data_IF_832578937889
#
_entry.id   IF_832578937889
#
_cell.length_a   1.000
_cell.length_b   1.000
_cell.length_c   1.000
_cell.angle_alpha   90.00
_cell.angle_beta   90.00
_cell.angle_gamma   90.00
#
_symmetry.space_group_name_H-M   'P 1'
#
loop_
_entity.id
_entity.type
_entity.pdbx_description
1 polymer ?
#
# COMPACT_ATOMS: atom_id res chain seq x y z
N UNK A 1 -5.43 -46.01 -10.63
CA UNK A 1 -4.21 -45.42 -11.14
C UNK A 1 -4.54 -44.29 -11.98
N UNK A 2 -4.37 -42.67 -11.21
CA UNK A 2 -5.41 -41.99 -12.56
C UNK A 2 -4.18 -41.17 -13.26
N UNK A 3 -4.44 -41.04 -14.51
CA UNK A 3 -3.67 -40.09 -15.53
C UNK A 3 -3.70 -38.57 -15.60
N UNK A 4 -2.29 -38.08 -15.18
CA UNK A 4 -2.74 -36.57 -14.55
C UNK A 4 -3.06 -36.13 -16.43
N UNK A 5 -4.34 -35.41 -16.19
CA UNK A 5 -4.68 -34.87 -18.04
C UNK A 5 -3.57 -33.47 -17.70
N UNK A 6 -2.60 -32.83 -18.53
CA UNK A 6 -1.83 -32.03 -18.93
C UNK A 6 -2.48 -30.66 -19.73
N UNK A 7 -2.47 -29.26 -19.42
CA UNK A 7 -3.05 -28.60 -20.13
C UNK A 7 -2.69 -28.44 -21.77
N UNK A 8 -1.84 -29.14 -21.99
CA UNK A 8 -1.61 -29.01 -23.44
C UNK A 8 -2.59 -30.42 -24.44
N UNK A 9 -3.15 -30.81 -24.22
CA UNK A 9 -4.04 -31.99 -24.55
C UNK A 9 -5.72 -31.36 -25.10
N UNK A 10 -5.68 -30.20 -24.95
CA UNK A 10 -6.58 -29.51 -25.21
C UNK A 10 -6.67 -29.08 -26.90
N UNK A 11 -5.88 -29.04 -27.47
CA UNK A 11 -5.63 -28.68 -28.65
C UNK A 11 -5.37 -29.43 -30.01
N UNK A 12 -6.11 -30.74 -30.06
CA UNK A 12 -6.59 -30.96 -31.40
C UNK A 12 -7.52 -31.72 -31.36
N UNK A 13 -8.37 -31.15 -31.60
CA UNK A 13 -10.15 -31.76 -32.98
C UNK A 13 -9.84 -30.44 -33.93
N UNK A 14 -9.83 -31.08 -35.35
CA UNK A 14 -10.10 -30.28 -36.35
C UNK A 14 -11.45 -30.85 -36.83
N UNK A 15 -12.27 -29.80 -36.44
CA UNK A 15 -14.04 -29.49 -37.51
C UNK A 15 -14.96 -29.25 -36.98
N UNK A 16 -16.17 -28.69 -37.97
CA UNK A 16 -17.37 -28.46 -38.46
C UNK A 16 -17.54 -26.90 -37.65
N UNK A 17 -17.91 -26.17 -38.13
CA UNK A 17 -18.45 -24.66 -37.88
C UNK A 17 -20.27 -25.02 -37.72
N UNK A 18 -20.54 -24.10 -36.10
CA UNK A 18 -22.06 -23.72 -36.40
C UNK A 18 -21.90 -22.38 -35.61
N UNK A 19 -22.37 -21.54 -36.67
CA UNK A 19 -21.85 -19.87 -36.91
C UNK A 19 -23.21 -19.50 -35.43
N UNK A 20 -22.60 -19.86 -33.82
CA UNK A 20 -23.08 -19.41 -32.85
C UNK A 20 -22.47 -18.15 -32.23
N UNK A 21 -22.21 -16.76 -32.61
CA UNK A 21 -22.06 -15.70 -32.10
C UNK A 21 -22.38 -16.07 -30.19
N UNK A 22 -21.75 -16.58 -29.46
CA UNK A 22 -21.77 -16.76 -28.07
C UNK A 22 -20.95 -15.81 -27.91
N UNK A 23 -21.01 -14.41 -27.01
CA UNK A 23 -20.34 -13.86 -26.51
C UNK A 23 -19.71 -14.33 -25.56
N UNK A 24 -18.62 -14.90 -25.48
CA UNK A 24 -17.75 -15.44 -24.17
C UNK A 24 -17.56 -14.17 -23.83
N UNK A 25 -17.95 -13.43 -22.54
CA UNK A 25 -17.67 -12.65 -21.87
C UNK A 25 -16.88 -13.18 -21.35
N UNK A 26 -15.47 -12.44 -21.98
CA UNK A 26 -13.83 -13.07 -21.12
C UNK A 26 -14.08 -12.26 -19.59
N UNK A 27 -13.90 -13.76 -19.11
CA UNK A 27 -13.63 -13.55 -17.40
C UNK A 27 -12.85 -12.14 -17.21
N UNK A 28 -13.37 -11.32 -17.04
CA UNK A 28 -12.69 -9.34 -16.25
C UNK A 28 -12.54 -9.78 -15.08
N UNK A 29 -11.29 -10.01 -14.39
CA UNK A 29 -10.79 -10.26 -12.80
C UNK A 29 -11.74 -8.84 -12.51
N UNK A 30 -11.95 -8.62 -11.00
CA UNK A 30 -12.52 -7.72 -10.36
C UNK A 30 -11.09 -6.97 -10.18
N UNK A 31 -11.55 -5.15 -10.23
CA UNK A 31 -10.18 -4.64 -10.21
C UNK A 31 -9.65 -4.83 -8.85
N UNK A 32 -8.36 -5.00 -8.63
CA UNK A 32 -8.17 -4.96 -7.31
C UNK A 32 -8.16 -3.29 -6.67
N UNK A 33 -8.91 -3.36 -5.10
CA UNK A 33 -9.04 -2.26 -4.55
C UNK A 33 -8.00 -1.48 -4.98
N UNK A 34 -7.96 -0.22 -4.47
CA UNK A 34 -7.05 1.07 -4.42
C UNK A 34 -7.27 1.45 -3.67
N UNK A 35 -5.91 1.80 -2.91
CA UNK A 35 -5.53 2.07 -1.86
C UNK A 35 -4.59 3.40 -1.28
N UNK A 36 -5.03 4.58 -1.17
CA UNK A 36 -4.39 5.40 -0.98
C UNK A 36 -3.66 5.75 0.38
N UNK A 37 -2.59 6.21 0.84
CA UNK A 37 -1.84 6.28 2.19
C UNK A 37 -1.71 8.04 2.39
N UNK A 38 -1.87 8.51 3.25
CA UNK A 38 -1.76 10.02 3.72
C UNK A 38 -0.47 9.84 4.97
N UNK A 39 0.42 10.49 4.86
CA UNK A 39 1.02 10.95 6.16
C UNK A 39 0.59 12.50 6.65
N UNK A 40 0.67 12.46 8.04
CA UNK A 40 0.63 13.90 8.21
C UNK A 40 2.07 14.09 9.57
N UNK A 41 1.91 15.47 9.13
CA UNK A 41 2.81 16.19 10.45
C UNK A 41 2.02 16.37 11.85
N UNK A 42 2.82 16.48 12.82
CA UNK A 42 2.01 16.76 14.43
C UNK A 42 2.29 18.29 14.13
N UNK A 43 3.30 18.99 14.24
CA UNK A 43 3.70 20.33 13.89
C UNK A 43 4.54 20.39 13.59
N UNK A 44 4.81 21.35 12.45
CA UNK A 44 6.22 22.16 11.55
C UNK A 44 6.29 23.40 11.16
N UNK A 45 6.85 23.57 10.60
CA UNK A 45 7.44 24.98 9.84
C UNK A 45 5.80 25.51 9.24
N UNK A 46 5.00 24.93 8.45
CA UNK A 46 3.97 25.46 7.95
C UNK A 46 2.65 25.41 8.90
N UNK A 47 2.54 25.17 10.40
CA UNK A 47 1.44 25.04 11.27
C UNK A 47 1.10 23.75 11.64
N UNK A 48 -0.09 23.62 12.56
CA UNK A 48 -0.33 22.52 13.52
C UNK A 48 -1.08 21.63 12.48
N UNK A 49 -0.57 20.04 12.28
CA UNK A 49 -1.02 19.13 11.27
C UNK A 49 -1.94 18.36 12.08
N UNK A 50 -2.36 17.39 10.96
CA UNK A 50 -3.44 16.25 11.28
C UNK A 50 -2.96 15.60 12.53
N UNK A 51 -2.38 15.67 13.16
CA UNK A 51 -1.43 14.75 14.23
C UNK A 51 -0.84 13.71 14.48
N UNK A 52 0.12 13.45 13.10
CA UNK A 52 1.08 12.42 12.59
C UNK A 52 0.44 11.55 12.58
N UNK A 53 1.38 10.21 12.08
CA UNK A 53 0.75 9.21 12.04
C UNK A 53 0.83 8.72 10.48
N UNK A 54 0.06 7.81 9.79
CA UNK A 54 -0.31 7.33 8.33
C UNK A 54 -2.19 7.22 8.45
N UNK A 55 -2.77 7.83 7.56
CA UNK A 55 -4.32 6.88 7.17
C UNK A 55 -4.45 6.56 6.00
N UNK A 56 -5.11 5.24 5.72
CA UNK A 56 -5.56 4.70 4.69
C UNK A 56 -6.66 5.01 4.10
N UNK A 57 -6.79 5.10 2.74
CA UNK A 57 -8.89 5.12 2.27
C UNK A 57 -8.48 4.44 1.10
N UNK A 58 -9.48 3.77 1.07
CA UNK A 58 -10.11 3.45 -0.63
C UNK A 58 -10.81 4.42 -0.99
N UNK A 59 -10.14 4.10 -2.69
CA UNK A 59 -10.39 5.23 -3.82
C UNK A 59 -11.53 4.48 -4.54
N UNK A 60 -12.26 5.53 -5.01
CA UNK A 60 -13.18 5.27 -5.80
C UNK A 60 -12.67 5.98 -7.15
N UNK A 61 -12.84 4.96 -7.90
CA UNK A 61 -12.07 4.85 -9.07
C UNK A 61 -12.90 5.66 -10.46
N UNK A 62 -14.73 5.50 -10.29
CA UNK A 62 -15.17 6.22 -10.87
C UNK A 62 -15.28 8.02 -10.52
N UNK A 63 -15.25 8.62 -9.66
CA UNK A 63 -15.23 9.93 -8.75
C UNK A 63 -13.87 10.29 -7.99
N UNK A 64 -12.87 9.68 -7.93
CA UNK A 64 -11.57 9.69 -6.94
C UNK A 64 -12.42 10.10 -5.71
N UNK A 65 -13.22 9.96 -4.86
CA UNK A 65 -13.54 10.13 -3.46
C UNK A 65 -13.00 9.00 -2.43
N UNK A 66 -12.46 9.48 -1.25
CA UNK A 66 -11.77 8.78 -0.64
C UNK A 66 -12.43 8.14 0.57
N UNK A 67 -12.93 7.10 1.20
CA UNK A 67 -12.81 6.55 2.15
C UNK A 67 -12.24 5.88 3.14
N UNK A 68 -11.64 6.58 4.68
CA UNK A 68 -11.09 6.26 5.39
C UNK A 68 -11.03 4.49 6.10
N UNK A 69 -9.95 4.06 5.60
CA UNK A 69 -9.97 2.33 5.97
C UNK A 69 -9.59 1.62 7.30
N UNK A 70 -8.67 2.62 7.56
CA UNK A 70 -7.26 2.57 8.58
C UNK A 70 -6.70 4.02 8.69
N UNK A 71 -6.14 3.48 9.88
CA UNK A 71 -5.31 4.78 10.27
C UNK A 71 -4.12 4.18 11.54
N UNK A 72 -3.04 4.65 11.56
CA UNK A 72 -2.02 4.20 12.89
C UNK A 72 -2.40 4.41 14.24
N UNK A 73 -1.78 3.57 15.22
CA UNK A 73 -2.14 3.52 16.76
C UNK A 73 -1.56 4.95 17.25
N UNK A 74 -1.93 5.40 18.17
CA UNK A 74 -1.33 6.11 19.12
C UNK A 74 -0.04 6.62 19.19
N UNK A 75 0.82 5.26 18.93
CA UNK A 75 2.42 5.29 18.70
C UNK A 75 2.56 6.28 18.13
N UNK A 76 1.73 6.34 16.60
CA UNK A 76 1.93 7.10 15.56
C UNK A 76 2.04 8.34 16.16
N UNK A 77 1.21 9.01 16.86
CA UNK A 77 0.82 10.46 17.13
C UNK A 77 1.49 11.12 17.16
N UNK A 78 3.10 11.18 16.98
CA UNK A 78 4.08 11.97 16.93
C UNK A 78 4.79 11.41 15.86
N UNK A 79 4.44 10.86 14.73
CA UNK A 79 5.23 10.67 13.49
C UNK A 79 5.00 11.93 12.58
N UNK A 80 6.12 12.81 12.43
CA UNK A 80 5.85 13.57 11.28
C UNK A 80 6.51 13.14 9.80
N UNK A 81 5.46 12.97 9.06
CA UNK A 81 5.69 11.95 8.50
C UNK A 81 5.73 12.77 7.07
N UNK A 82 6.61 12.75 6.40
CA UNK A 82 7.09 13.73 5.23
C UNK A 82 7.06 13.09 4.03
N UNK A 83 7.27 11.90 3.79
CA UNK A 83 7.59 10.93 2.40
C UNK A 83 7.36 9.85 2.83
N UNK A 84 6.93 9.33 1.31
CA UNK A 84 5.87 7.60 1.89
C UNK A 84 6.45 7.12 0.39
N UNK A 85 6.97 5.82 0.23
CA UNK A 85 7.39 4.81 -0.73
C UNK A 85 6.57 3.42 -0.55
N UNK A 86 6.26 3.09 -1.75
CA UNK A 86 5.58 1.58 -1.70
C UNK A 86 6.30 0.90 -1.92
N UNK A 87 6.74 -0.26 -1.83
CA UNK A 87 7.65 -1.37 -2.58
C UNK A 87 7.12 -1.69 -3.23
N UNK A 88 8.25 -2.55 -4.56
CA UNK A 88 7.80 -2.28 -6.52
C UNK A 88 6.13 -3.55 -6.15
N UNK A 89 6.88 -4.34 -5.32
CA UNK A 89 5.71 -5.76 -5.02
C UNK A 89 4.63 -4.85 -3.91
N UNK A 90 4.38 -4.18 -3.87
CA UNK A 90 2.71 -3.11 -3.06
C UNK A 90 2.82 -4.23 -1.46
N UNK A 91 4.11 -4.26 -0.71
CA UNK A 91 3.82 -4.99 -0.15
C UNK A 91 4.19 -4.99 1.35
N UNK A 92 5.48 -3.62 1.29
CA UNK A 92 6.11 -2.86 2.16
C UNK A 92 5.40 -1.36 2.02
N UNK A 93 5.41 -0.33 3.08
CA UNK A 93 5.21 1.36 2.70
C UNK A 93 6.32 1.42 3.62
N UNK A 94 7.23 2.73 3.61
CA UNK A 94 8.34 3.19 3.77
C UNK A 94 7.85 5.24 4.30
N UNK A 95 7.62 5.18 5.07
CA UNK A 95 7.42 6.81 6.11
C UNK A 95 8.65 7.02 6.25
N UNK A 96 9.55 8.29 6.04
CA UNK A 96 10.44 9.16 6.51
C UNK A 96 9.34 9.98 7.81
N UNK A 97 10.04 10.09 8.79
CA UNK A 97 10.10 10.59 10.45
C UNK A 97 10.84 12.06 9.88
N UNK A 98 10.46 13.61 10.10
CA UNK A 98 11.09 14.46 9.91
C UNK A 98 11.63 15.01 11.13
N UNK A 99 12.30 14.27 11.87
CA UNK A 99 13.11 14.95 13.31
C UNK A 99 14.41 15.57 12.97
N UNK A 100 15.06 16.21 14.03
CA UNK A 100 16.19 16.35 14.05
C UNK A 100 16.59 15.20 15.08
N UNK A 101 16.24 14.58 16.11
CA UNK A 101 16.83 13.47 16.57
C UNK A 101 15.70 12.40 16.91
N UNK A 102 15.61 11.15 16.24
CA UNK A 102 15.00 10.08 16.69
C UNK A 102 15.10 9.71 17.60
N UNK A 103 14.23 9.21 18.38
CA UNK A 103 13.79 9.17 19.76
C UNK A 103 14.80 9.96 20.57
N UNK A 104 15.12 11.04 20.34
CA UNK A 104 16.12 11.41 21.29
C UNK A 104 17.60 11.23 21.15
N UNK A 105 17.62 10.25 20.27
CA UNK A 105 19.23 10.05 20.29
C UNK A 105 20.50 11.06 19.19
N UNK A 106 20.98 12.01 19.66
CA UNK A 106 21.75 12.61 19.26
C UNK A 106 22.53 12.12 17.88
N UNK A 107 22.89 12.43 17.21
CA UNK A 107 23.29 12.21 15.80
C UNK A 107 22.93 11.35 15.03
N UNK A 108 21.22 10.29 15.70
CA UNK A 108 20.52 9.37 14.98
C UNK A 108 19.91 10.14 13.13
N UNK A 109 19.94 11.97 13.65
CA UNK A 109 19.02 12.81 12.37
C UNK A 109 17.50 12.08 12.64
N UNK A 110 16.38 12.78 11.47
CA UNK A 110 15.23 11.60 11.78
C UNK A 110 15.51 10.07 11.49
N UNK A 111 14.53 9.64 10.99
CA UNK A 111 14.19 7.65 10.92
C UNK A 111 13.57 7.67 9.30
N UNK A 112 12.81 6.51 9.30
CA UNK A 112 12.71 5.98 8.25
C UNK A 112 11.63 4.36 8.78
N UNK A 113 10.19 4.58 8.82
CA UNK A 113 9.37 3.47 9.59
C UNK A 113 8.88 2.34 8.13
N UNK A 114 9.14 1.07 8.60
CA UNK A 114 8.94 0.58 7.19
C UNK A 114 7.51 -0.33 8.24
N UNK A 115 6.86 -0.46 6.99
CA UNK A 115 4.95 -1.46 7.61
C UNK A 115 5.07 -2.31 6.47
N UNK A 116 4.88 -3.53 6.83
CA UNK A 116 3.46 -4.38 5.92
C UNK A 116 2.88 -4.03 5.67
N UNK A 117 1.73 -4.19 4.35
CA UNK A 117 0.62 -3.65 3.75
C UNK A 117 -0.20 -4.70 4.05
N UNK A 118 -1.27 -4.88 5.15
CA UNK A 118 -2.37 -5.85 4.26
C UNK A 118 -3.47 -5.54 2.75
N UNK A 119 -2.87 -6.39 1.96
CA UNK A 119 -3.38 -5.96 0.78
C UNK A 119 -5.05 -6.79 1.16
N UNK A 120 -5.64 -6.86 1.74
CA UNK A 120 -7.14 -7.27 2.06
C UNK A 120 -8.33 -6.21 2.04
N UNK A 121 -7.61 -5.30 3.20
CA UNK A 121 -7.69 -4.34 3.87
C UNK A 121 -7.64 -2.77 4.10
N UNK A 122 -6.05 -3.12 3.51
CA UNK A 122 -4.98 -1.36 3.15
C UNK A 122 -4.70 -1.33 4.47
N UNK A 123 -4.68 -1.85 5.85
CA UNK A 123 -3.74 -1.65 6.94
C UNK A 123 -2.32 -1.79 6.90
N UNK A 124 -2.29 -1.44 8.47
CA UNK A 124 -0.63 -0.97 7.96
C UNK A 124 -0.26 -2.02 9.39
N UNK A 125 0.85 -2.56 9.53
CA UNK A 125 1.24 -3.40 10.71
C UNK A 125 3.15 -2.89 10.97
N UNK A 126 3.65 -2.04 11.31
CA UNK A 126 4.73 -1.61 11.59
C UNK A 126 5.71 -2.85 12.10
N UNK A 127 6.76 -2.38 11.17
CA UNK A 127 7.94 -3.76 11.27
C UNK A 127 9.54 -3.17 12.04
N UNK A 128 9.98 -2.20 11.57
CA UNK A 128 11.36 -1.52 12.42
C UNK A 128 11.03 0.11 11.97
N UNK A 129 11.53 0.67 12.61
CA UNK A 129 12.17 1.87 12.33
C UNK A 129 13.90 2.12 12.78
N UNK A 130 14.68 2.70 11.08
CA UNK A 130 16.32 2.44 11.27
C UNK A 130 16.28 4.27 11.11
N UNK A 131 17.53 4.92 11.96
CA UNK A 131 18.05 5.94 11.73
C UNK A 131 17.93 6.56 10.62
N UNK A 132 17.80 7.81 10.20
CA UNK A 132 17.81 8.20 8.16
C UNK A 132 19.51 8.72 8.37
N UNK A 133 20.42 8.82 9.45
CA UNK A 133 21.27 9.61 9.98
C UNK A 133 21.85 11.49 9.39
N UNK A 134 20.12 11.77 8.71
CA UNK A 134 19.95 13.42 8.18
C UNK A 134 19.39 13.79 9.11
N UNK A 135 19.07 14.80 9.34
CA UNK A 135 18.33 15.90 9.88
C UNK A 135 17.22 16.46 9.06
N UNK A 136 16.04 15.75 9.39
CA UNK A 136 14.40 16.33 8.70
C UNK A 136 14.33 15.51 7.33
N UNK A 137 14.72 13.87 7.33
CA UNK A 137 14.89 13.23 5.95
C UNK A 137 13.21 13.42 5.36
#
# INVERSE_FOLDING_TARGET
MNPNLSRRDLLSVPGVALAGRTALSAYQPSPKKLYAYVSSWTKGPFGVGGGGGITAFTVNRSDGSLTQVFKTGPEFDGLNGGNLCISANGRFLYCTQEVPNLNGKAGAGGGVHAFAINQENGSLTHLNTQPSMGVNP
#
